data_IF_441624505846
#
_entry.id   IF_441624505846
#
_cell.length_a   1.000
_cell.length_b   1.000
_cell.length_c   1.000
_cell.angle_alpha   90.00
_cell.angle_beta   90.00
_cell.angle_gamma   90.00
#
_symmetry.space_group_name_H-M   'P 1'
#
loop_
_entity.id
_entity.type
_entity.pdbx_description
1 polymer ?
#
# COMPACT_ATOMS: atom_id res chain seq x y z
N UNK A 1 9.05 -9.35 11.13
CA UNK A 1 8.70 -8.30 9.87
C UNK A 1 8.71 -9.37 8.58
N UNK A 2 7.96 -8.35 7.47
CA UNK A 2 8.27 -9.23 6.45
C UNK A 2 7.68 -7.94 5.62
N UNK A 3 8.86 -8.15 4.72
CA UNK A 3 8.63 -7.20 3.63
C UNK A 3 8.01 -7.25 2.54
N UNK A 4 7.33 -6.77 2.00
CA UNK A 4 5.70 -6.56 0.98
C UNK A 4 5.97 -5.58 0.32
N UNK A 5 5.83 -6.01 -1.11
CA UNK A 5 6.11 -5.52 -2.18
C UNK A 5 4.94 -5.74 -2.83
N UNK A 6 3.52 -4.65 -2.05
CA UNK A 6 2.20 -4.82 -2.91
C UNK A 6 1.86 -3.39 -3.24
N UNK A 7 0.85 -2.84 -3.89
CA UNK A 7 0.17 -1.29 -4.24
C UNK A 7 -0.93 -1.03 -3.49
N UNK A 8 -1.27 -0.18 -2.81
CA UNK A 8 -2.77 0.18 -2.36
C UNK A 8 -2.18 1.29 -2.74
N UNK A 9 -3.92 2.08 -3.12
CA UNK A 9 -4.38 3.49 -3.31
C UNK A 9 -4.66 4.11 -1.68
N UNK A 10 -4.17 4.99 -1.72
CA UNK A 10 -4.93 5.95 -0.13
C UNK A 10 -6.49 6.34 -0.63
N UNK A 11 -7.16 7.21 0.77
CA UNK A 11 -8.32 7.49 0.31
C UNK A 11 -8.73 8.51 -0.23
N UNK A 12 -7.83 9.27 -1.32
CA UNK A 12 -7.67 10.15 -2.34
C UNK A 12 -7.20 9.63 -3.49
N UNK A 13 -7.10 8.12 -3.81
CA UNK A 13 -6.77 7.38 -5.07
C UNK A 13 -5.16 7.39 -4.98
N UNK A 14 -4.34 7.76 -4.55
CA UNK A 14 -3.01 8.04 -4.38
C UNK A 14 -2.31 6.66 -4.26
N UNK A 15 -1.55 6.40 -5.54
CA UNK A 15 -0.80 5.26 -5.23
C UNK A 15 0.14 4.79 -3.67
N UNK A 16 0.65 4.19 -3.47
CA UNK A 16 1.60 4.01 -2.22
C UNK A 16 1.92 2.59 -2.02
N UNK A 17 2.96 2.53 -2.22
CA UNK A 17 3.55 0.69 -2.22
C UNK A 17 4.20 0.90 -0.56
N UNK A 18 3.40 0.03 0.12
CA UNK A 18 4.00 -0.82 1.20
C UNK A 18 5.17 -2.01 1.32
N UNK A 19 5.79 -1.40 2.17
CA UNK A 19 7.13 -1.98 1.50
C UNK A 19 6.99 -3.41 3.00
N UNK A 20 6.03 -2.48 4.04
CA UNK A 20 6.88 -3.47 5.47
C UNK A 20 5.50 -3.57 6.52
N UNK A 21 5.59 -4.45 7.55
CA UNK A 21 4.54 -4.75 8.43
C UNK A 21 5.08 -4.80 9.77
N UNK A 22 5.12 -3.63 10.88
CA UNK A 22 5.63 -4.37 12.11
C UNK A 22 4.88 -4.21 13.00
N UNK A 23 4.42 -5.83 13.13
CA UNK A 23 3.12 -6.07 14.28
C UNK A 23 3.51 -5.67 15.81
N UNK A 24 4.40 -5.38 16.03
CA UNK A 24 5.10 -5.09 17.86
C UNK A 24 4.42 -3.80 17.72
N UNK A 25 4.10 -2.62 16.81
CA UNK A 25 3.29 -1.45 16.99
C UNK A 25 2.26 -1.28 16.36
N UNK A 26 1.95 -2.07 15.83
CA UNK A 26 0.38 -2.23 14.75
C UNK A 26 1.29 -1.24 13.67
N UNK A 27 1.75 -1.33 13.11
CA UNK A 27 2.06 -0.04 11.55
C UNK A 27 2.44 -0.69 10.61
N UNK A 28 2.15 0.04 9.73
CA UNK A 28 2.29 -0.48 8.08
C UNK A 28 3.25 0.54 7.57
N UNK A 29 4.24 -0.05 7.15
CA UNK A 29 5.40 1.48 6.54
C UNK A 29 4.92 1.23 4.66
N UNK A 30 4.98 2.43 4.17
CA UNK A 30 4.48 2.40 2.71
C UNK A 30 5.47 3.62 2.68
N UNK A 31 5.86 3.62 0.98
CA UNK A 31 6.35 4.86 0.41
C UNK A 31 5.37 5.12 -0.53
N UNK A 32 5.20 6.94 -0.48
CA UNK A 32 4.21 7.51 -1.44
C UNK A 32 5.20 8.27 -2.21
N UNK A 33 4.48 8.21 -4.17
CA UNK A 33 5.65 8.97 -5.01
C UNK A 33 5.30 10.07 -4.55
N UNK A 34 6.81 10.78 -5.10
CA UNK A 34 6.87 11.84 -4.90
C UNK A 34 6.51 12.64 -3.40
N UNK A 35 7.32 11.90 -2.58
CA UNK A 35 7.44 12.09 -1.00
C UNK A 35 9.07 12.40 -0.47
N UNK A 36 9.45 13.26 -0.45
CA UNK A 36 10.43 14.18 -0.35
C UNK A 36 11.07 13.15 1.13
N UNK A 37 10.05 13.12 2.25
CA UNK A 37 10.67 12.79 3.19
C UNK A 37 11.17 11.51 3.32
N UNK A 38 10.60 10.50 2.38
CA UNK A 38 11.19 9.13 2.65
C UNK A 38 9.83 7.95 3.20
N UNK A 39 9.84 7.48 4.26
CA UNK A 39 9.09 6.18 4.59
C UNK A 39 7.64 7.08 5.27
N UNK A 40 6.40 6.78 5.14
CA UNK A 40 5.12 7.12 5.56
C UNK A 40 4.87 5.67 6.35
N UNK A 41 4.47 5.85 7.96
CA UNK A 41 3.82 4.91 8.53
C UNK A 41 1.83 4.88 8.71
N UNK A 42 1.17 4.13 8.60
CA UNK A 42 -0.01 4.24 9.29
C UNK A 42 -0.32 2.85 10.31
N UNK A 43 -1.19 3.11 11.34
CA UNK A 43 -1.61 2.23 11.95
C UNK A 43 -2.38 1.31 11.44
N UNK A 44 -1.90 -0.14 11.09
CA UNK A 44 -3.15 -1.43 10.61
C UNK A 44 -4.42 -0.95 10.55
N UNK A 45 -4.86 -0.67 11.65
CA UNK A 45 -6.86 -0.20 11.32
C UNK A 45 -6.71 1.07 10.55
N UNK A 46 -6.28 1.74 10.74
CA UNK A 46 -6.14 3.22 9.77
C UNK A 46 -5.67 2.51 8.55
N UNK A 47 -4.98 2.19 8.12
CA UNK A 47 -4.64 1.61 6.86
C UNK A 47 -5.80 0.73 6.42
N UNK A 48 -6.51 -0.44 7.02
CA UNK A 48 -7.21 -1.00 6.32
C UNK A 48 -8.59 -0.39 6.14
N UNK A 49 -9.09 0.99 7.03
CA UNK A 49 -9.62 1.35 7.01
C UNK A 49 -10.25 2.66 5.63
N UNK A 50 -8.67 3.23 5.26
CA UNK A 50 -8.44 4.07 4.32
C UNK A 50 -7.51 4.00 3.03
N UNK A 51 -7.01 2.67 3.30
CA UNK A 51 -6.45 1.98 1.81
C UNK A 51 -7.50 1.08 1.30
N UNK A 52 -7.09 0.59 -0.31
CA UNK A 52 -7.47 0.01 -1.19
C UNK A 52 -6.26 -0.76 -1.70
N UNK A 53 -6.51 -2.29 -1.98
CA UNK A 53 -5.70 -2.55 -2.64
C UNK A 53 -6.11 -2.49 -3.72
N UNK A 54 -4.63 -2.01 -4.84
CA UNK A 54 -5.19 -2.33 -6.21
C UNK A 54 -4.90 -3.90 -6.98
N UNK A 55 -6.04 -4.51 -6.51
CA UNK A 55 -5.71 -5.99 -7.42
C UNK A 55 -5.12 -5.61 -8.42
N UNK A 56 -4.29 -5.71 -9.02
CA UNK A 56 -4.32 -6.27 -10.79
C UNK A 56 -4.91 -6.98 -11.34
N UNK A 57 -6.21 -6.51 -11.73
CA UNK A 57 -7.09 -7.54 -12.35
C UNK A 57 -5.88 -7.50 -14.28
N UNK A 58 -5.25 -8.58 -14.04
CA UNK A 58 -4.99 -9.28 -15.14
C UNK A 58 -6.07 -10.04 -15.83
N UNK A 59 -7.11 -8.79 -16.41
CA UNK A 59 -7.78 -8.70 -17.63
C UNK A 59 -6.49 -9.85 -19.09
N UNK A 60 -7.12 -11.06 -18.85
CA UNK A 60 -6.32 -11.85 -20.01
C UNK A 60 -7.42 -11.37 -21.27
N UNK A 61 -6.78 -10.24 -21.80
CA UNK A 61 -6.72 -9.14 -23.30
C UNK A 61 -6.60 -10.74 -24.57
N UNK A 62 -7.88 -12.13 -24.79
CA UNK A 62 -8.25 -12.53 -25.34
C UNK A 62 -8.52 -11.97 -26.44
N UNK A 63 -7.59 -11.25 -27.34
CA UNK A 63 -8.10 -10.93 -28.58
C UNK A 63 -8.34 -12.09 -29.56
N UNK A 64 -9.73 -11.44 -29.99
CA UNK A 64 -10.36 -12.58 -30.44
C UNK A 64 -9.70 -12.55 -32.24
#
# INVERSE_FOLDING_TARGET
>A
MRELDRIFRDKRGIPVRVIRWEPENDRVIYLRDNYEHGECFSSLERFKQYFREVSVTYEPTSKS
#
